data_IF_264875548757
#
_entry.id   IF_264875548757
#
_cell.length_a   1.000
_cell.length_b   1.000
_cell.length_c   1.000
_cell.angle_alpha   90.00
_cell.angle_beta   90.00
_cell.angle_gamma   90.00
#
_symmetry.space_group_name_H-M   'P 1'
#
loop_
_entity.id
_entity.type
_entity.pdbx_description
1 polymer ?
#
# COMPACT_ATOMS: atom_id res chain seq x y z
N UNK A 1 17.36 3.39 -9.51
CA UNK A 1 16.07 3.32 -9.80
C UNK A 1 14.40 4.05 -9.82
N UNK A 2 13.78 4.68 -9.47
CA UNK A 2 12.66 5.11 -9.43
C UNK A 2 11.57 4.53 -8.82
N UNK A 3 11.27 3.97 -7.73
CA UNK A 3 9.70 3.05 -7.02
C UNK A 3 8.49 3.82 -7.32
N UNK A 4 7.71 3.45 -7.90
CA UNK A 4 6.22 3.71 -7.82
C UNK A 4 5.24 3.09 -6.89
N UNK A 5 4.74 4.52 -5.80
CA UNK A 5 3.60 3.87 -4.74
C UNK A 5 2.30 4.00 -5.57
N UNK A 6 1.62 2.84 -5.49
CA UNK A 6 0.26 2.85 -5.77
C UNK A 6 -0.82 2.85 -4.74
N UNK A 7 -1.84 3.73 -4.30
CA UNK A 7 -2.81 3.62 -3.30
C UNK A 7 -4.00 3.34 -3.81
N UNK A 8 -4.62 1.85 -4.04
CA UNK A 8 -5.70 1.72 -4.32
C UNK A 8 -6.83 1.89 -3.30
N UNK A 9 -7.93 2.45 -4.03
CA UNK A 9 -9.59 3.00 -3.62
C UNK A 9 -10.72 1.86 -3.60
N UNK A 10 -11.70 2.23 -3.70
CA UNK A 10 -12.37 1.25 -3.85
C UNK A 10 -12.60 0.55 -4.90
N UNK A 11 -12.63 -0.75 -5.18
CA UNK A 11 -12.69 -1.22 -6.32
C UNK A 11 -11.59 -1.80 -6.53
N UNK A 12 -9.94 -1.20 -5.87
CA UNK A 12 -9.01 -1.36 -6.26
C UNK A 12 -7.86 -2.14 -5.27
N UNK A 13 -8.57 -3.49 -4.41
CA UNK A 13 -7.77 -3.49 -3.14
C UNK A 13 -6.69 -4.97 -3.68
N UNK A 14 -6.47 -5.10 -4.75
CA UNK A 14 -5.41 -5.75 -5.42
C UNK A 14 -5.29 -5.69 -6.94
N UNK A 15 -3.99 -5.66 -7.07
CA UNK A 15 -3.52 -5.54 -8.46
C UNK A 15 -3.08 -7.04 -9.17
N UNK A 16 -3.58 -7.18 -9.71
CA UNK A 16 -3.58 -9.02 -10.43
C UNK A 16 -2.20 -8.68 -11.09
N UNK A 17 -2.11 -8.30 -12.01
CA UNK A 17 -0.97 -7.86 -13.05
C UNK A 17 0.21 -7.76 -12.35
N UNK A 18 0.49 -7.29 -10.94
CA UNK A 18 2.09 -7.19 -10.36
C UNK A 18 2.08 -8.52 -9.72
N UNK A 19 3.20 -8.73 -10.25
CA UNK A 19 4.34 -9.96 -9.47
C UNK A 19 4.99 -9.48 -8.70
N UNK A 20 3.84 -9.86 -7.46
CA UNK A 20 4.44 -9.27 -5.73
C UNK A 20 5.91 -10.44 -5.48
N UNK A 21 6.64 -9.50 -4.77
CA UNK A 21 8.32 -10.21 -4.50
C UNK A 21 7.84 -10.14 -3.14
N UNK A 22 7.51 -9.38 -2.49
CA UNK A 22 7.06 -9.05 -1.12
C UNK A 22 6.04 -8.46 -0.46
N UNK A 23 5.80 -8.77 0.81
CA UNK A 23 4.65 -7.78 1.44
C UNK A 23 5.24 -8.01 2.66
N UNK A 24 5.02 -6.74 3.27
CA UNK A 24 5.57 -5.98 4.64
C UNK A 24 4.55 -5.04 5.20
N UNK A 25 4.31 -5.26 6.76
CA UNK A 25 3.29 -3.94 7.44
C UNK A 25 4.80 -3.77 8.13
N UNK A 26 4.37 -2.18 8.17
CA UNK A 26 5.45 -1.02 8.18
C UNK A 26 4.52 -0.33 9.73
N UNK A 27 5.65 -0.44 10.89
CA UNK A 27 5.30 0.21 12.31
C UNK A 27 5.76 1.71 11.65
N UNK A 28 4.72 2.36 12.21
CA UNK A 28 4.93 4.30 11.77
C UNK A 28 5.03 4.98 13.44
N UNK A 29 5.37 5.65 13.30
CA UNK A 29 5.18 7.01 14.56
C UNK A 29 3.90 7.33 14.47
N UNK A 30 2.89 7.08 13.89
CA UNK A 30 1.41 7.50 13.23
C UNK A 30 0.94 6.24 13.85
N UNK A 31 0.99 5.18 13.95
CA UNK A 31 0.29 4.29 14.07
C UNK A 31 0.23 3.14 12.91
N UNK A 32 -0.69 2.37 13.27
CA UNK A 32 -0.66 1.13 11.80
C UNK A 32 -1.22 2.23 10.25
N UNK A 33 -0.32 1.54 9.27
CA UNK A 33 -1.10 1.80 8.00
C UNK A 33 -2.51 0.78 7.81
N UNK A 34 -3.31 1.33 6.93
CA UNK A 34 -4.61 0.61 6.55
C UNK A 34 -4.32 -0.34 5.86
N UNK A 35 -2.96 -1.08 5.50
CA UNK A 35 -2.91 -2.36 4.97
C UNK A 35 -1.43 -2.37 5.33
N UNK A 36 -0.53 -3.62 4.53
CA UNK A 36 0.36 -4.10 4.35
C UNK A 36 1.21 -3.57 3.06
N UNK A 37 2.09 -2.98 2.91
CA UNK A 37 2.80 -3.05 1.69
C UNK A 37 3.20 -4.08 0.50
N UNK A 38 2.21 -3.74 -0.29
CA UNK A 38 2.49 -5.14 -1.19
C UNK A 38 3.51 -4.57 -2.09
N UNK A 39 4.88 -5.34 -2.47
CA UNK A 39 6.14 -5.11 -3.38
C UNK A 39 6.18 -5.54 -4.44
N UNK A 40 6.59 -5.12 -5.92
CA UNK A 40 6.27 -6.47 -6.85
C UNK A 40 6.93 -5.24 -8.07
N UNK A 41 6.75 -5.96 -9.02
CA UNK A 41 6.92 -5.29 -10.48
C UNK A 41 5.49 -5.79 -10.96
N UNK A 42 5.44 -4.31 -12.34
CA UNK A 42 4.49 -3.97 -13.11
C UNK A 42 5.08 -3.66 -14.52
N UNK A 43 5.00 -4.25 -15.58
CA UNK A 43 5.57 -3.93 -17.07
C UNK A 43 6.81 -3.67 -16.51
N UNK A 44 7.78 -4.19 -16.22
CA UNK A 44 9.54 -4.53 -15.55
C UNK A 44 9.28 -3.18 -14.60
N UNK A 45 8.38 -2.31 -13.79
CA UNK A 45 8.94 -1.70 -12.99
C UNK A 45 8.49 -1.99 -11.58
N UNK A 46 9.84 -1.20 -10.74
CA UNK A 46 9.00 -1.94 -9.57
C UNK A 46 7.94 -0.58 -8.81
N UNK A 47 6.67 -1.57 -8.58
CA UNK A 47 6.04 -0.62 -7.23
C UNK A 47 5.78 -0.92 -6.20
N UNK A 48 4.79 -0.66 -5.31
CA UNK A 48 4.39 -0.53 -4.37
C UNK A 48 2.87 -0.06 -4.11
N UNK A 49 2.27 -1.56 -3.38
CA UNK A 49 0.86 -0.76 -3.69
C UNK A 49 0.40 -0.92 -2.21
N UNK A 50 -0.90 -0.55 -1.90
CA UNK A 50 -1.05 0.14 -0.87
C UNK A 50 -2.45 0.12 -0.59
N UNK A 51 -3.67 -0.92 0.16
CA UNK A 51 -4.94 -0.83 -0.16
C UNK A 51 -5.30 0.57 0.98
N UNK A 52 -6.00 1.95 0.47
CA UNK A 52 -6.46 2.64 1.35
C UNK A 52 -7.72 2.41 2.27
N UNK A 53 -8.62 1.33 1.84
CA UNK A 53 -9.31 1.35 2.89
C UNK A 53 -9.00 -0.25 3.91
N UNK A 54 -7.52 -0.43 3.89
CA UNK A 54 -7.32 -1.42 4.11
C UNK A 54 -8.03 -2.93 2.80
N UNK A 55 -7.47 -3.74 3.59
CA UNK A 55 -8.27 -5.22 3.21
C UNK A 55 -8.59 -6.07 3.81
N UNK A 56 -10.06 -6.81 3.61
CA UNK A 56 -10.53 -6.88 2.77
C UNK A 56 -11.54 -4.87 2.94
N UNK A 57 -11.21 -3.88 2.66
CA UNK A 57 -11.94 -2.65 2.48
C UNK A 57 -12.67 -2.33 3.24
N UNK A 58 -12.08 -2.69 5.16
CA UNK A 58 -13.19 -2.05 6.31
C UNK A 58 -12.73 -0.50 6.77
N UNK A 59 -11.89 0.04 6.25
CA UNK A 59 -11.68 1.21 6.68
C UNK A 59 -12.61 2.47 6.17
N UNK A 60 -13.30 3.22 6.87
CA UNK A 60 -13.94 3.92 6.44
C UNK A 60 -13.09 5.52 6.01
N UNK A 61 -13.66 6.02 5.22
CA UNK A 61 -12.25 7.73 4.72
C UNK A 61 -12.59 8.32 6.12
N UNK A 62 -12.93 8.29 7.00
CA UNK A 62 -12.76 9.51 7.78
C UNK A 62 -11.86 8.88 8.65
N UNK A 63 -11.75 7.84 8.84
CA UNK A 63 -10.62 6.73 9.68
C UNK A 63 -9.37 6.55 9.32
N UNK A 64 -9.14 6.98 7.73
CA UNK A 64 -7.77 6.41 7.08
C UNK A 64 -6.46 7.07 8.07
N UNK A 65 -5.66 6.15 8.17
CA UNK A 65 -4.57 6.89 8.64
C UNK A 65 -3.36 7.40 8.08
N UNK A 66 -3.84 8.36 7.05
CA UNK A 66 -2.85 9.15 6.08
C UNK A 66 -1.49 9.30 5.83
N UNK A 67 -1.43 9.63 7.42
CA UNK A 67 -0.05 9.53 7.59
C UNK A 67 1.00 8.47 7.89
N UNK A 68 0.24 7.39 8.61
CA UNK A 68 1.17 6.11 8.54
C UNK A 68 0.99 5.35 7.08
N UNK A 69 0.14 5.45 6.59
CA UNK A 69 -0.11 5.17 4.63
C UNK A 69 1.77 6.03 4.06
N UNK A 70 1.33 7.38 4.29
CA UNK A 70 2.97 8.03 3.39
C UNK A 70 4.03 7.72 4.15
N UNK A 71 3.88 7.20 4.97
CA UNK A 71 5.32 7.32 6.21
C UNK A 71 5.61 5.91 5.59
N UNK A 72 4.62 4.85 5.72
CA UNK A 72 4.77 3.28 5.13
C UNK A 72 5.52 3.20 4.00
N UNK A 73 5.27 3.96 2.70
CA UNK A 73 5.38 4.28 1.47
C UNK A 73 6.93 4.87 1.10
N UNK A 74 7.14 5.50 1.97
CA UNK A 74 8.66 6.17 2.42
C UNK A 74 9.49 5.37 2.88
N UNK A 75 9.06 4.17 3.82
CA UNK A 75 10.44 3.21 4.29
C UNK A 75 10.52 2.42 3.28
N UNK A 76 9.46 1.65 2.50
CA UNK A 76 9.41 0.85 1.47
C UNK A 76 10.27 1.27 0.55
#
# INVERSE_FOLDING_TARGET
MKTTAIIGGSGLTQIESINITDEQLYITPYGDPSAACILGELDGQKVIFLARHGDPHTIAPHKINYRANIWALKQA
#
